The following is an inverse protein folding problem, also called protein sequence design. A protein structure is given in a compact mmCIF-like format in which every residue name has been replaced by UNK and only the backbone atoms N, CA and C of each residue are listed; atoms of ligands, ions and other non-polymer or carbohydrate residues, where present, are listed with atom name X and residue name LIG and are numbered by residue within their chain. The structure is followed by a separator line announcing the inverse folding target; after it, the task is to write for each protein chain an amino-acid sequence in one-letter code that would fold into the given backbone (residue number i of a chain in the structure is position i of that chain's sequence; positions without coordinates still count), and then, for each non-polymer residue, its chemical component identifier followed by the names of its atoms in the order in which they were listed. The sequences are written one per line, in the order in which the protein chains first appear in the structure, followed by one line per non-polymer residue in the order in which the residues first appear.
data_IF_769790047799
#
_entry.id   IF_769790047799
#
_cell.length_a   1.000
_cell.length_b   1.000
_cell.length_c   1.000
_cell.angle_alpha   90.00
_cell.angle_beta   90.00
_cell.angle_gamma   90.00
#
_symmetry.space_group_name_H-M   'P 1'
#
loop_
_entity.id
_entity.type
_entity.pdbx_description
1 polymer ?
#
# COMPACT_ATOMS: atom_id res chain seq x y z
N UNK A 1 -7.22 9.77 3.16
CA UNK A 1 -6.41 8.89 3.27
C UNK A 1 -4.78 9.59 3.29
N UNK A 2 -4.02 9.39 4.25
CA UNK A 2 -2.94 10.14 3.57
C UNK A 2 -1.64 8.96 3.17
N UNK A 3 -0.53 9.51 2.72
CA UNK A 3 0.01 8.40 2.00
C UNK A 3 1.54 9.69 1.97
N UNK A 4 2.48 8.60 2.68
CA UNK A 4 4.15 9.28 2.25
C UNK A 4 5.29 8.59 1.28
N UNK A 5 5.64 9.69 0.54
CA UNK A 5 6.81 8.61 -0.18
C UNK A 5 7.91 9.45 -0.24
N UNK A 6 9.24 8.61 -0.15
CA UNK A 6 10.59 9.05 0.53
C UNK A 6 11.37 9.40 -0.83
N UNK A 7 11.40 9.85 -1.29
CA UNK A 7 12.47 10.70 -2.38
C UNK A 7 13.58 11.15 -2.15
N UNK A 8 14.44 11.21 -2.75
CA UNK A 8 15.76 12.03 -2.93
C UNK A 8 15.52 13.77 -2.91
N UNK A 9 16.37 14.88 -2.59
CA UNK A 9 16.12 15.89 -2.61
C UNK A 9 16.50 16.20 -3.86
N UNK A 10 17.25 16.02 -4.89
CA UNK A 10 17.68 16.08 -5.95
C UNK A 10 16.48 15.97 -6.91
N UNK A 11 15.95 14.79 -6.51
CA UNK A 11 14.23 14.53 -7.30
C UNK A 11 13.09 15.01 -6.68
N UNK A 12 13.13 15.84 -5.96
CA UNK A 12 12.15 16.68 -5.07
C UNK A 12 12.30 17.80 -6.18
N UNK A 13 13.77 18.55 -6.57
CA UNK A 13 14.08 19.91 -7.42
C UNK A 13 13.43 19.42 -8.80
N UNK A 14 14.15 18.30 -9.15
CA UNK A 14 13.90 17.98 -10.70
C UNK A 14 12.07 17.74 -11.01
N UNK A 15 11.50 17.21 -10.42
CA UNK A 15 10.09 17.24 -10.20
C UNK A 15 9.64 19.03 -9.91
N UNK A 16 10.42 19.76 -9.22
CA UNK A 16 9.50 20.94 -9.15
C UNK A 16 8.62 20.95 -8.18
N UNK A 17 8.34 20.36 -7.02
CA UNK A 17 7.39 19.48 -6.16
C UNK A 17 7.69 20.82 -4.89
N UNK A 18 5.95 20.91 -5.02
CA UNK A 18 5.42 22.59 -3.94
C UNK A 18 4.38 21.94 -3.38
N UNK A 19 3.72 22.08 -2.08
CA UNK A 19 2.36 22.21 -1.26
C UNK A 19 1.63 22.57 -2.19
N UNK A 20 0.80 21.66 -1.94
CA UNK A 20 -0.51 21.70 -2.90
C UNK A 20 -0.69 21.58 -4.25
N UNK A 21 0.27 20.61 -4.57
CA UNK A 21 0.28 20.34 -6.00
C UNK A 21 -0.45 19.00 -5.93
N UNK A 22 -0.95 18.60 -7.51
CA UNK A 22 -1.71 17.44 -7.97
C UNK A 22 -0.62 16.95 -7.86
N UNK A 23 -0.44 15.60 -7.44
CA UNK A 23 0.47 14.57 -7.83
C UNK A 23 -0.18 12.87 -8.20
N UNK A 24 0.15 11.85 -9.03
CA UNK A 24 -0.19 10.86 -8.94
C UNK A 24 1.34 10.06 -7.79
N UNK A 25 0.64 9.25 -7.25
CA UNK A 25 1.03 8.55 -6.18
C UNK A 25 0.90 6.66 -6.70
N UNK A 26 2.21 6.28 -7.43
CA UNK A 26 1.92 4.77 -7.73
C UNK A 26 2.75 3.74 -7.04
N UNK A 27 2.23 2.49 -6.88
CA UNK A 27 2.92 1.41 -6.58
C UNK A 27 2.71 0.09 -7.23
N UNK A 28 3.61 -0.64 -7.41
CA UNK A 28 3.34 -2.04 -7.99
C UNK A 28 2.67 -2.99 -6.33
N UNK A 29 1.55 -3.76 -6.78
CA UNK A 29 1.06 -4.39 -5.92
C UNK A 29 1.61 -5.16 -5.54
N UNK A 30 3.12 -6.09 -6.15
CA UNK A 30 3.97 -6.74 -5.43
C UNK A 30 5.02 -6.33 -4.24
N UNK A 31 4.86 -4.52 -4.24
CA UNK A 31 5.23 -3.62 -3.06
C UNK A 31 4.00 -3.63 -2.24
N UNK A 32 2.82 -4.22 -2.29
CA UNK A 32 1.96 -3.68 -0.85
C UNK A 32 1.93 -5.18 -0.55
N UNK A 33 1.81 -5.21 0.45
CA UNK A 33 2.20 -6.55 1.54
C UNK A 33 0.94 -6.26 2.70
N UNK A 34 -0.28 -7.35 2.58
CA UNK A 34 -1.50 -7.51 3.22
C UNK A 34 -0.83 -8.44 4.32
N UNK A 35 -1.40 -7.70 5.66
CA UNK A 35 -0.80 -8.69 7.19
C UNK A 35 -2.50 -8.57 7.75
N UNK A 36 -2.47 -9.39 8.90
CA UNK A 36 -3.28 -9.80 9.63
C UNK A 36 -3.67 -8.06 10.71
N UNK A 37 -4.64 -8.20 10.86
CA UNK A 37 -4.92 -6.88 11.98
C UNK A 37 -4.52 -6.64 12.83
N UNK A 38 -4.11 -7.66 13.65
CA UNK A 38 -3.51 -7.58 14.83
C UNK A 38 -2.13 -7.49 14.83
N UNK A 39 -1.25 -7.55 14.14
CA UNK A 39 0.33 -7.04 13.48
C UNK A 39 0.53 -5.48 13.84
N UNK A 40 1.07 -5.32 14.22
CA UNK A 40 1.51 -3.60 14.24
C UNK A 40 2.48 -3.18 12.66
N UNK A 41 2.48 -2.05 11.63
CA UNK A 41 3.33 -2.08 11.15
C UNK A 41 4.86 -2.11 11.55
N UNK A 42 5.64 -1.95 10.75
CA UNK A 42 7.01 -0.92 11.19
C UNK A 42 6.99 0.24 10.93
N UNK A 43 8.11 0.85 11.44
CA UNK A 43 8.32 2.18 10.63
C UNK A 43 8.90 2.47 9.30
N UNK A 44 8.36 3.48 9.59
CA UNK A 44 9.20 3.73 7.76
C UNK A 44 8.01 3.50 6.58
N UNK A 45 6.75 3.24 7.03
CA UNK A 45 5.85 2.51 6.18
C UNK A 45 5.13 3.12 6.03
N UNK A 46 3.78 2.98 5.02
CA UNK A 46 2.41 3.18 4.91
C UNK A 46 1.77 2.17 5.39
N UNK A 47 0.53 2.33 6.03
CA UNK A 47 -0.19 1.43 6.28
C UNK A 47 -1.71 2.09 6.48
N UNK A 48 -2.82 1.28 6.01
CA UNK A 48 -4.25 1.54 5.93
C UNK A 48 -4.88 0.23 6.63
N UNK A 49 -5.90 -0.03 7.46
CA UNK A 49 -6.54 -0.61 7.27
C UNK A 49 -7.98 -0.97 6.33
N UNK A 50 -8.68 -2.13 6.31
CA UNK A 50 -9.37 -2.36 5.44
C UNK A 50 -10.04 -3.80 5.51
N UNK A 51 -10.97 -4.47 5.01
CA UNK A 51 -11.47 -5.46 4.85
C UNK A 51 -11.23 -6.52 3.59
N UNK A 52 -10.84 -7.64 3.28
CA UNK A 52 -10.44 -8.64 2.41
C UNK A 52 -11.98 -8.76 1.62
N UNK A 53 -11.88 -8.13 -0.04
CA UNK A 53 -12.70 -8.92 -0.39
C UNK A 53 -12.88 -9.61 -1.20
N UNK A 54 -11.09 -10.24 -1.58
CA UNK A 54 -11.52 -11.48 -2.60
C UNK A 54 -9.69 -11.96 -2.26
N UNK A 55 -9.76 -13.29 -1.91
CA UNK A 55 -8.28 -13.90 -2.21
C UNK A 55 -8.24 -14.90 -2.76
N UNK A 56 -7.07 -14.83 -3.46
CA UNK A 56 -6.32 -15.54 -4.51
C UNK A 56 -5.69 -16.51 -3.95
N UNK A 57 -5.31 -17.92 -4.13
CA UNK A 57 -4.23 -18.35 -2.94
C UNK A 57 -3.49 -19.11 -4.17
N UNK A 58 -1.88 -18.78 -3.62
CA UNK A 58 -1.21 -19.16 -4.69
C UNK A 58 0.13 -20.38 -3.72
N UNK A 59 1.11 -20.93 -4.47
CA UNK A 59 1.34 -21.69 -3.52
C UNK A 59 3.11 -20.73 -3.04
N UNK A 60 3.25 -19.68 -2.88
CA UNK A 60 4.42 -19.15 -2.14
C UNK A 60 3.37 -17.75 -1.45
N UNK A 61 2.42 -16.98 -2.23
CA UNK A 61 2.02 -16.14 -1.87
C UNK A 61 0.51 -16.11 -1.58
N UNK A 62 -0.07 -15.02 -1.41
CA UNK A 62 -1.17 -15.01 -1.40
C UNK A 62 -1.90 -14.01 -1.93
N UNK A 63 -2.53 -13.30 -3.45
CA UNK A 63 -3.13 -12.10 -3.50
C UNK A 63 -4.40 -12.00 -2.41
N UNK A 64 -4.28 -10.44 -2.02
CA UNK A 64 -5.18 -10.27 -1.22
C UNK A 64 -5.58 -8.44 -1.85
N UNK A 65 -7.42 -9.05 -2.17
CA UNK A 65 -7.61 -7.07 -2.21
C UNK A 65 -7.99 -6.93 -1.43
N UNK A 66 -8.71 -5.95 -1.11
CA UNK A 66 -9.29 -5.08 0.32
C UNK A 66 -9.63 -3.64 -0.42
N UNK A 67 -11.01 -3.30 0.80
CA UNK A 67 -11.80 -2.49 0.59
C UNK A 67 -11.13 -1.96 1.94
N UNK A 68 -10.37 -0.57 1.40
CA UNK A 68 -9.87 0.60 2.80
C UNK A 68 -11.20 1.32 3.56
N UNK A 69 -11.05 1.28 4.64
CA UNK A 69 -11.66 2.19 5.47
C UNK A 69 -12.09 3.22 4.75
N UNK A 70 -11.13 4.15 4.10
CA UNK A 70 -10.76 5.01 3.15
C UNK A 70 -11.82 5.20 2.23
N UNK A 71 -12.52 3.95 1.71
CA UNK A 71 -13.02 3.95 0.58
C UNK A 71 -12.56 3.57 -0.82
N UNK A 72 -11.27 3.16 -0.83
CA UNK A 72 -10.51 2.79 -2.03
C UNK A 72 -10.23 1.52 -2.08
N UNK A 73 -10.11 0.92 -2.69
CA UNK A 73 -9.61 -0.59 -3.05
C UNK A 73 -7.80 -0.75 -3.28
N UNK A 74 -7.77 -1.90 -2.23
CA UNK A 74 -6.18 -1.70 -2.86
C UNK A 74 -6.10 -3.63 -2.80
N UNK A 75 -4.57 -3.90 -3.91
CA UNK A 75 -4.52 -5.17 -3.55
C UNK A 75 -3.06 -5.25 -3.39
N UNK A 76 -2.89 -6.42 -2.66
CA UNK A 76 -1.15 -6.87 -2.07
C UNK A 76 -1.07 -7.95 -1.69
N UNK A 77 0.13 -8.44 -1.50
CA UNK A 77 0.27 -9.93 -1.09
C UNK A 77 0.84 -10.21 0.01
N UNK A 78 -0.19 -11.56 0.83
CA UNK A 78 0.48 -12.33 1.80
C UNK A 78 1.20 -13.52 1.91
N UNK A 79 1.88 -13.38 2.70
CA UNK A 79 3.11 -15.29 2.52
C UNK A 79 1.74 -15.96 2.77
N UNK A 80 2.25 -17.46 2.23
CA UNK A 80 0.65 -18.85 2.10
C UNK A 80 0.87 -18.86 3.93
N UNK A 81 -0.06 -19.03 4.34
CA UNK A 81 -0.35 -19.67 5.48
C UNK A 81 -0.88 -18.21 6.48
N UNK A 82 -1.17 -17.03 6.03
CA UNK A 82 -1.59 -16.18 6.65
C UNK A 82 -2.77 -15.86 7.82
N UNK A 83 -3.38 -16.80 6.91
CA UNK A 83 -5.29 -17.12 8.09
C UNK A 83 -6.11 -15.68 7.77
N UNK A 84 -5.77 -15.25 6.16
CA UNK A 84 -6.83 -14.41 6.13
C UNK A 84 -7.73 -14.93 5.57
N UNK A 85 -8.61 -13.80 5.74
CA UNK A 85 -10.13 -15.17 4.89
C UNK A 85 -10.95 -13.60 4.47
N UNK A 86 -11.67 -13.97 3.33
CA UNK A 86 -12.52 -12.78 2.61
C UNK A 86 -13.43 -12.44 4.04
N UNK A 87 -13.55 -11.17 4.05
CA UNK A 87 -13.99 -10.34 5.28
C UNK A 87 -13.09 -10.44 6.67
N UNK A 88 -11.99 -10.48 6.54
CA UNK A 88 -10.89 -10.32 7.72
C UNK A 88 -10.97 -8.89 7.48
N UNK A 89 -10.49 -8.70 8.60
CA UNK A 89 -10.13 -6.86 9.06
C UNK A 89 -8.38 -7.16 8.46
N UNK A 90 -7.91 -6.63 7.87
CA UNK A 90 -6.37 -6.22 7.24
C UNK A 90 -5.89 -4.75 7.33
N UNK A 91 -4.85 -5.33 7.71
CA UNK A 91 -3.61 -4.28 7.22
C UNK A 91 -2.56 -4.02 5.94
N UNK A 92 -2.83 -3.24 5.08
CA UNK A 92 -1.89 -3.15 4.05
C UNK A 92 -0.40 -2.16 3.96
N UNK A 93 0.17 -2.62 4.53
CA UNK A 93 1.31 -1.56 3.86
C UNK A 93 2.38 -1.50 2.79
N UNK A 94 3.17 0.03 2.81
CA UNK A 94 4.04 -0.22 1.78
C UNK A 94 5.48 0.68 1.94
N UNK A 95 6.26 0.67 1.56
CA UNK A 95 7.23 1.22 2.03
C UNK A 95 7.60 2.67 1.53
N UNK A 96 7.59 3.64 2.41
CA UNK A 96 7.46 5.32 1.59
C UNK A 96 8.32 5.05 0.68
N UNK A 97 9.68 3.93 0.46
CA UNK A 97 10.60 4.64 -0.64
C UNK A 97 9.68 3.52 -1.66
N UNK A 98 9.02 2.68 -1.67
CA UNK A 98 8.16 2.05 -2.77
C UNK A 98 7.15 2.91 -3.71
N UNK A 99 7.05 4.26 -2.95
CA UNK A 99 5.87 4.64 -4.01
C UNK A 99 6.52 6.08 -4.50
N UNK A 100 5.70 5.89 -5.82
CA UNK A 100 6.73 6.31 -6.92
C UNK A 100 5.69 7.78 -7.19
N UNK A 101 6.63 9.13 -7.23
CA UNK A 101 5.46 9.90 -7.60
C UNK A 101 5.95 10.49 -9.13
N UNK A 102 4.47 10.44 -9.72
CA UNK A 102 4.76 11.16 -11.18
C UNK A 102 3.54 12.72 -11.11
N UNK A 103 3.77 13.84 -12.11
CA UNK A 103 3.03 14.69 -12.02
C UNK A 103 1.78 14.46 -12.71
N UNK A 104 1.20 15.17 -12.02
CA UNK A 104 -0.40 15.09 -12.67
C UNK A 104 -1.12 16.49 -13.53
N UNK A 105 -0.73 15.82 -14.74
CA UNK A 105 -1.03 17.28 -16.38
C UNK A 105 -2.79 17.03 -16.01
#
# INVERSE_FOLDING_TARGET
MSLASRITAESAELLGLQPGQALLALCKATAVRAMPYAESPAAGVNWWEGRVTRLSRGPEVDEVAAQLDAGVQMVGFAPTGSGLRVRSRVKLQVDESAVVLALWD
#
